data_IF_971493418223
#
_entry.id   IF_971493418223
#
_cell.length_a   1.000
_cell.length_b   1.000
_cell.length_c   1.000
_cell.angle_alpha   90.00
_cell.angle_beta   90.00
_cell.angle_gamma   90.00
#
_symmetry.space_group_name_H-M   'P 1'
#
loop_
_entity.id
_entity.type
_entity.pdbx_description
1 polymer ?
#
# COMPACT_ATOMS: atom_id res chain seq x y z
N UNK A 1 -16.79 -16.01 -21.00
CA UNK A 1 -16.60 -14.83 -20.32
C UNK A 1 -15.56 -15.46 -19.01
N UNK A 2 -14.77 -14.99 -18.62
CA UNK A 2 -13.38 -15.99 -18.64
C UNK A 2 -13.01 -15.71 -17.04
N UNK A 3 -12.72 -16.76 -16.61
CA UNK A 3 -11.75 -16.91 -15.56
C UNK A 3 -11.17 -16.15 -14.89
N UNK A 4 -10.47 -15.09 -15.90
CA UNK A 4 -9.62 -13.97 -15.78
C UNK A 4 -10.54 -12.62 -15.13
N UNK A 5 -11.71 -12.86 -15.75
CA UNK A 5 -11.99 -11.28 -14.66
C UNK A 5 -12.90 -11.90 -13.35
N UNK A 6 -13.18 -12.66 -13.00
CA UNK A 6 -13.49 -13.49 -11.46
C UNK A 6 -12.29 -13.71 -10.77
N UNK A 7 -10.85 -13.57 -11.11
CA UNK A 7 -9.30 -13.10 -10.95
C UNK A 7 -9.26 -11.71 -10.77
N UNK A 8 -9.62 -11.00 -11.52
CA UNK A 8 -9.15 -9.72 -11.69
C UNK A 8 -10.69 -8.72 -10.58
N UNK A 9 -11.47 -9.97 -10.18
CA UNK A 9 -12.72 -9.28 -9.26
C UNK A 9 -12.20 -9.69 -7.76
N UNK A 10 -11.63 -10.64 -7.70
CA UNK A 10 -11.05 -11.24 -6.54
C UNK A 10 -9.90 -10.38 -6.23
N UNK A 11 -8.56 -10.56 -7.06
CA UNK A 11 -7.27 -9.46 -6.44
C UNK A 11 -7.57 -7.92 -6.48
N UNK A 12 -8.89 -7.48 -7.36
CA UNK A 12 -9.27 -6.20 -7.02
C UNK A 12 -10.01 -5.91 -5.49
N UNK A 13 -10.73 -6.79 -5.55
CA UNK A 13 -11.55 -7.00 -3.59
C UNK A 13 -10.75 -6.79 -2.67
N UNK A 14 -9.23 -8.04 -3.06
CA UNK A 14 -8.31 -8.13 -1.62
C UNK A 14 -7.49 -6.58 -1.49
N UNK A 15 -7.39 -5.93 -2.59
CA UNK A 15 -7.13 -4.57 -2.69
C UNK A 15 -7.51 -3.75 -2.26
N UNK A 16 -9.21 -3.48 -2.12
CA UNK A 16 -9.60 -2.43 -1.29
C UNK A 16 -9.12 -3.18 -0.11
N UNK A 17 -9.60 -4.16 0.52
CA UNK A 17 -9.63 -4.75 2.02
C UNK A 17 -8.38 -3.66 2.90
N UNK A 18 -7.35 -3.78 1.82
CA UNK A 18 -5.91 -3.00 2.86
C UNK A 18 -5.78 -1.44 2.79
N UNK A 19 -7.33 -0.64 2.39
CA UNK A 19 -6.94 0.41 2.38
C UNK A 19 -7.53 1.33 3.39
N UNK A 20 -8.18 0.19 4.12
CA UNK A 20 -8.76 0.96 5.41
C UNK A 20 -7.47 1.87 6.41
N UNK A 21 -7.91 3.10 5.93
CA UNK A 21 -6.87 4.18 6.78
C UNK A 21 -7.54 4.66 7.69
N UNK A 22 -6.43 5.84 8.87
CA UNK A 22 -7.49 6.26 9.64
C UNK A 22 -7.26 7.49 9.58
N UNK A 23 -8.68 8.39 9.60
CA UNK A 23 -8.84 9.52 9.54
C UNK A 23 -8.12 11.10 10.55
N UNK A 24 -7.79 11.88 9.81
CA UNK A 24 -7.12 12.77 10.74
C UNK A 24 -7.81 14.12 10.88
N UNK A 25 -8.85 14.43 11.92
CA UNK A 25 -9.66 15.26 11.93
C UNK A 25 -9.68 16.69 12.26
N UNK A 26 -8.71 16.70 13.64
CA UNK A 26 -8.22 18.21 13.90
C UNK A 26 -6.27 18.07 13.94
N UNK A 27 -5.53 18.96 14.04
CA UNK A 27 -4.46 19.08 14.11
C UNK A 27 -4.38 20.22 14.45
N UNK A 28 -3.25 20.70 15.21
CA UNK A 28 -2.67 22.20 16.17
C UNK A 28 -1.33 22.05 16.65
N UNK A 29 -0.60 22.88 16.30
CA UNK A 29 0.65 22.63 15.99
C UNK A 29 0.95 23.46 17.63
N UNK A 30 1.54 23.37 18.45
CA UNK A 30 2.83 24.13 19.41
C UNK A 30 2.53 25.74 18.95
N UNK A 31 3.11 26.42 20.09
CA UNK A 31 3.28 27.56 19.91
C UNK A 31 5.16 27.46 19.13
N UNK A 32 5.71 26.80 18.99
CA UNK A 32 6.98 26.73 18.36
C UNK A 32 6.87 26.25 16.79
N UNK A 33 5.57 25.57 16.24
CA UNK A 33 5.10 25.11 15.21
C UNK A 33 6.02 23.63 15.39
N UNK A 34 5.52 23.40 13.73
CA UNK A 34 6.40 22.19 13.32
C UNK A 34 8.08 22.20 13.86
N UNK A 35 9.15 22.38 13.85
CA UNK A 35 10.46 22.08 13.84
C UNK A 35 10.59 20.84 12.71
N UNK A 36 11.99 20.73 12.98
CA UNK A 36 12.60 19.81 11.45
C UNK A 36 12.31 18.57 11.76
N UNK A 37 11.82 17.87 13.30
CA UNK A 37 11.64 16.67 13.59
C UNK A 37 10.68 16.28 13.90
N UNK A 38 9.81 15.09 12.67
CA UNK A 38 8.98 15.22 12.69
C UNK A 38 9.02 13.32 12.93
N UNK A 39 7.76 12.64 13.85
CA UNK A 39 7.86 11.38 13.83
C UNK A 39 7.97 10.54 12.66
N UNK A 40 8.40 9.45 12.51
CA UNK A 40 8.49 8.70 11.60
C UNK A 40 8.83 7.34 12.22
N UNK A 41 8.30 5.81 11.22
CA UNK A 41 8.09 4.56 11.81
C UNK A 41 9.24 4.24 12.27
N UNK A 42 9.84 3.88 13.44
CA UNK A 42 10.89 3.38 14.47
C UNK A 42 11.78 4.16 15.07
N UNK A 43 11.30 5.61 15.31
CA UNK A 43 11.11 7.02 16.27
C UNK A 43 10.74 6.54 17.66
N UNK A 44 11.12 6.75 18.19
CA UNK A 44 10.40 6.50 19.27
C UNK A 44 9.53 8.04 20.00
N UNK A 45 8.03 8.29 20.55
CA UNK A 45 7.64 9.16 20.61
C UNK A 45 7.19 9.30 21.89
N UNK A 46 6.99 10.15 22.59
CA UNK A 46 6.43 10.26 23.65
C UNK A 46 5.26 10.95 23.86
N UNK A 47 3.77 10.63 24.48
CA UNK A 47 2.56 11.35 24.19
C UNK A 47 1.65 11.32 25.39
N UNK A 48 1.46 12.39 25.39
CA UNK A 48 -0.54 12.56 25.91
C UNK A 48 -1.10 12.02 25.40
N UNK A 49 -2.60 11.83 25.56
CA UNK A 49 -3.41 11.04 25.17
C UNK A 49 -4.78 11.33 25.60
N UNK A 50 -5.95 11.20 25.35
CA UNK A 50 -7.30 10.88 25.78
C UNK A 50 -7.71 10.11 24.49
N UNK A 51 -8.88 8.92 24.86
CA UNK A 51 -9.12 8.17 23.97
C UNK A 51 -10.88 7.64 24.15
N UNK A 52 -11.43 8.57 23.41
CA UNK A 52 -13.00 8.53 23.53
C UNK A 52 -13.96 7.37 22.59
N UNK A 53 -14.79 6.95 22.97
CA UNK A 53 -15.74 6.30 21.74
C UNK A 53 -16.37 7.11 20.94
N UNK A 54 -16.75 6.63 20.15
CA UNK A 54 -17.49 7.28 19.28
C UNK A 54 -19.03 8.45 19.71
N UNK A 55 -19.55 7.83 20.98
CA UNK A 55 -20.53 9.24 21.27
C UNK A 55 -19.56 9.63 22.63
N UNK A 56 -18.22 10.35 22.81
CA UNK A 56 -17.35 10.91 23.12
C UNK A 56 -17.37 9.88 24.85
N UNK A 57 -17.57 8.97 25.19
CA UNK A 57 -17.28 8.36 26.25
C UNK A 57 -15.63 8.18 26.61
N UNK A 58 -15.40 8.65 27.34
CA UNK A 58 -13.06 8.56 27.44
C UNK A 58 -13.28 7.19 28.38
N UNK A 59 -12.98 6.71 27.85
CA UNK A 59 -12.29 5.28 28.09
C UNK A 59 -11.37 5.14 28.82
N UNK A 60 -9.60 5.80 28.08
CA UNK A 60 -8.47 5.97 28.88
C UNK A 60 -8.08 7.20 28.72
N UNK A 61 -7.10 7.88 29.31
CA UNK A 61 -6.57 8.87 29.10
C UNK A 61 -5.83 9.37 29.99
N UNK A 62 -4.30 9.58 29.75
CA UNK A 62 -2.86 9.96 30.58
C UNK A 62 -3.51 11.21 31.98
N UNK A 63 -4.00 11.81 31.60
CA UNK A 63 -4.82 12.45 33.30
C UNK A 63 -4.94 11.36 34.05
N UNK A 64 -5.56 9.76 34.25
CA UNK A 64 -5.89 9.24 34.89
C UNK A 64 -4.39 8.45 35.01
N UNK A 65 -3.08 8.45 34.67
CA UNK A 65 -1.90 8.03 34.80
C UNK A 65 -0.96 9.26 35.20
N UNK A 66 -1.24 10.26 36.03
CA UNK A 66 -0.35 11.63 36.81
C UNK A 66 0.18 12.53 35.51
N UNK A 67 -0.67 12.14 34.69
CA UNK A 67 0.09 13.13 32.97
C UNK A 67 1.02 12.11 32.52
N UNK A 68 1.61 11.11 33.18
CA UNK A 68 2.48 10.76 32.50
C UNK A 68 2.83 10.18 31.18
N UNK A 69 3.38 11.05 30.62
CA UNK A 69 3.48 10.88 28.85
C UNK A 69 3.98 9.19 28.90
N UNK A 70 3.17 8.49 27.80
CA UNK A 70 3.26 6.95 26.74
C UNK A 70 4.26 7.17 26.11
N UNK A 71 5.17 6.30 26.29
CA UNK A 71 6.62 6.41 25.65
C UNK A 71 6.53 4.94 24.65
N UNK A 72 6.65 5.11 23.06
CA UNK A 72 6.44 3.65 22.28
C UNK A 72 7.14 4.01 21.14
N UNK A 73 7.65 2.81 20.39
CA UNK A 73 8.21 2.66 19.19
C UNK A 73 7.17 2.64 18.29
N UNK A 74 7.38 3.55 16.73
CA UNK A 74 6.22 3.77 15.75
C UNK A 74 6.93 2.56 15.00
N UNK A 75 5.45 2.21 14.96
CA UNK A 75 5.35 0.74 13.96
C UNK A 75 5.91 -0.41 14.73
N UNK A 76 6.35 -0.65 16.02
CA UNK A 76 6.82 -2.03 16.64
C UNK A 76 5.72 -3.06 16.54
N UNK A 77 4.36 -1.94 16.86
CA UNK A 77 3.10 -2.86 16.96
C UNK A 77 2.75 -3.35 18.54
N UNK A 78 3.13 -2.16 19.16
CA UNK A 78 3.20 -1.94 20.26
C UNK A 78 1.94 -1.30 20.81
N UNK A 79 1.55 -0.62 19.80
CA UNK A 79 0.16 -0.18 20.38
C UNK A 79 -0.86 -0.64 19.39
N UNK A 80 -2.24 -0.23 19.06
CA UNK A 80 -3.10 -0.41 18.07
C UNK A 80 -2.74 0.00 16.91
N UNK A 81 -2.83 -0.96 15.66
CA UNK A 81 -2.58 -0.03 14.58
C UNK A 81 -2.65 1.07 14.25
N UNK A 82 -3.90 1.73 14.46
CA UNK A 82 -4.20 2.97 14.24
C UNK A 82 -3.36 4.36 14.82
N UNK A 83 -3.04 4.02 16.40
CA UNK A 83 -2.47 4.82 17.16
C UNK A 83 -0.73 4.86 16.12
N UNK A 84 -0.27 4.07 15.63
CA UNK A 84 0.83 3.49 15.29
C UNK A 84 0.98 4.56 13.88
N UNK A 85 -0.24 4.47 12.76
CA UNK A 85 -0.42 5.18 11.61
C UNK A 85 -0.78 7.15 12.03
N UNK A 86 -1.09 7.10 13.45
CA UNK A 86 -2.02 8.28 13.82
C UNK A 86 -0.86 9.12 14.26
N UNK A 87 0.64 8.95 14.93
CA UNK A 87 1.25 9.52 15.16
C UNK A 87 2.42 9.90 14.15
N UNK A 88 2.18 8.65 12.94
CA UNK A 88 3.15 9.46 11.72
C UNK A 88 3.28 10.84 11.20
N UNK A 89 4.02 11.42 10.82
CA UNK A 89 4.46 12.79 11.00
C UNK A 89 4.13 13.94 11.55
N UNK A 90 3.59 13.32 13.08
CA UNK A 90 3.50 14.02 14.05
C UNK A 90 5.30 14.73 14.31
N UNK A 91 4.58 16.59 14.84
CA UNK A 91 5.49 17.18 15.16
C UNK A 91 5.73 17.55 16.71
N UNK A 92 6.73 18.07 17.36
CA UNK A 92 6.89 17.88 18.81
C UNK A 92 6.04 18.97 19.07
N UNK A 93 5.03 18.79 20.14
CA UNK A 93 4.03 19.72 20.83
C UNK A 93 3.02 19.77 19.84
N UNK A 94 2.61 19.14 19.07
CA UNK A 94 1.49 19.10 18.34
C UNK A 94 0.31 18.27 18.69
N UNK A 95 -1.00 18.62 19.09
CA UNK A 95 -2.10 17.81 19.55
C UNK A 95 -2.77 17.65 18.07
N UNK A 96 -3.14 16.50 17.84
CA UNK A 96 -3.88 15.95 16.76
C UNK A 96 -5.03 15.42 17.05
N UNK A 97 -6.21 15.11 16.60
CA UNK A 97 -7.09 13.87 16.48
C UNK A 97 -7.65 13.30 15.59
N UNK A 98 -7.33 12.05 15.74
CA UNK A 98 -7.58 11.00 14.76
C UNK A 98 -9.21 10.05 15.21
N UNK A 99 -9.92 9.70 14.02
CA UNK A 99 -10.25 8.49 14.22
C UNK A 99 -9.77 6.93 13.85
N UNK A 100 -9.92 6.36 14.55
CA UNK A 100 -9.56 4.76 14.48
C UNK A 100 -11.13 4.09 14.03
N UNK A 101 -10.97 3.49 12.90
CA UNK A 101 -11.89 2.84 12.59
C UNK A 101 -11.39 1.07 13.42
N UNK A 102 -12.64 0.57 13.82
CA UNK A 102 -12.13 -0.71 14.74
C UNK A 102 -11.71 -1.75 13.81
N UNK A 103 -11.51 -1.98 12.83
CA UNK A 103 -10.22 -2.59 12.19
C UNK A 103 -9.21 -2.45 12.63
N UNK A 104 -8.51 -1.13 13.37
CA UNK A 104 -7.34 -0.49 13.37
C UNK A 104 -7.22 -0.08 14.42
N UNK A 105 -8.29 -1.02 15.52
CA UNK A 105 -8.16 -0.35 16.83
C UNK A 105 -8.53 -1.77 17.59
N UNK A 106 -9.07 -2.27 17.85
CA UNK A 106 -9.75 -3.40 18.84
C UNK A 106 -10.46 -4.50 18.43
N UNK A 107 -10.73 -4.49 16.59
CA UNK A 107 -11.78 -5.25 16.06
C UNK A 107 -13.04 -5.85 16.75
N UNK A 108 -13.14 -7.53 15.90
CA UNK A 108 -14.44 -7.38 16.53
C UNK A 108 -14.77 -7.58 17.69
N UNK A 109 -13.25 -8.13 18.41
CA UNK A 109 -13.84 -8.77 19.98
C UNK A 109 -13.86 -7.67 21.22
N UNK A 110 -13.47 -6.24 20.65
CA UNK A 110 -13.37 -5.05 21.74
C UNK A 110 -12.17 -5.99 22.48
N UNK A 111 -12.03 -4.76 23.79
CA UNK A 111 -11.33 -4.98 24.70
C UNK A 111 -12.24 -5.06 26.13
N UNK A 112 -12.11 -6.09 26.51
CA UNK A 112 -12.83 -6.45 28.38
C UNK A 112 -13.89 -5.79 28.13
N UNK A 113 -14.57 -5.12 29.51
CA UNK A 113 -15.68 -4.59 29.53
C UNK A 113 -15.82 -2.86 28.86
N UNK A 114 -14.38 -2.29 29.08
CA UNK A 114 -14.29 -0.42 28.24
C UNK A 114 -14.62 -0.34 27.37
N UNK A 115 -13.84 -1.36 25.96
CA UNK A 115 -14.20 -0.78 24.53
C UNK A 115 -15.27 -2.41 23.82
N UNK A 116 -16.28 -2.13 23.75
CA UNK A 116 -17.58 -2.61 23.06
C UNK A 116 -16.67 -3.39 21.87
N UNK A 117 -17.43 -4.65 21.03
CA UNK A 117 -16.86 -5.19 19.83
C UNK A 117 -17.43 -4.19 18.75
N UNK A 118 -16.61 -4.26 17.39
CA UNK A 118 -16.71 -2.95 16.98
C UNK A 118 -16.99 -1.45 16.93
N UNK A 119 -16.57 -1.32 18.31
CA UNK A 119 -16.15 0.15 18.14
C UNK A 119 -15.03 0.92 17.52
N UNK A 120 -15.59 1.78 17.12
CA UNK A 120 -14.48 3.05 16.61
C UNK A 120 -14.27 3.84 18.03
N UNK A 121 -12.97 4.13 17.51
CA UNK A 121 -12.44 5.64 18.68
C UNK A 121 -11.85 6.39 17.99
N UNK A 122 -11.94 7.55 18.86
CA UNK A 122 -11.68 8.95 18.58
C UNK A 122 -10.21 9.22 19.69
N UNK A 123 -8.92 9.20 18.89
CA UNK A 123 -7.60 9.50 19.94
C UNK A 123 -7.51 11.46 19.77
N UNK A 124 -7.36 11.45 20.93
CA UNK A 124 -6.65 13.43 21.14
C UNK A 124 -5.16 13.03 21.54
N UNK A 125 -4.07 13.22 20.58
CA UNK A 125 -3.16 13.17 21.12
C UNK A 125 -2.20 13.86 20.98
N UNK A 126 -0.98 14.59 22.05
CA UNK A 126 -0.28 15.71 22.26
C UNK A 126 0.99 14.65 22.30
N UNK A 127 1.77 15.36 21.35
CA UNK A 127 3.44 14.84 20.86
C UNK A 127 4.18 15.90 22.10
N UNK A 128 4.48 14.97 23.19
CA UNK A 128 5.09 15.31 24.31
C UNK A 128 6.97 15.78 23.47
N UNK A 129 7.21 14.70 23.05
CA UNK A 129 8.82 14.55 22.50
C UNK A 129 9.09 13.48 21.50
N UNK A 130 10.54 13.55 20.71
CA UNK A 130 10.00 12.72 20.09
C UNK A 130 11.87 12.18 19.43
N UNK A 131 12.24 11.35 19.62
CA UNK A 131 13.66 10.68 20.15
C UNK A 131 13.75 9.72 18.49
N UNK A 132 14.64 10.29 18.10
CA UNK A 132 14.86 9.26 16.52
C UNK A 132 16.27 8.61 17.22
N UNK A 133 15.85 7.21 17.39
CA UNK A 133 16.39 6.19 17.79
C UNK A 133 17.47 5.39 16.76
N UNK A 134 17.15 5.83 15.32
CA UNK A 134 17.89 5.82 14.48
C UNK A 134 18.09 6.33 13.13
N UNK A 135 18.90 7.43 13.19
CA UNK A 135 19.45 7.71 12.06
C UNK A 135 19.52 6.47 11.22
N UNK A 136 18.68 5.67 10.72
CA UNK A 136 19.24 4.88 9.46
C UNK A 136 19.20 5.46 8.24
N UNK A 137 20.28 4.91 7.61
CA UNK A 137 20.36 6.00 6.51
C UNK A 137 19.42 5.47 5.23
N UNK A 138 19.46 6.34 4.82
CA UNK A 138 18.31 6.39 3.77
C UNK A 138 17.83 4.68 3.16
N UNK A 139 18.93 4.40 2.85
CA UNK A 139 19.19 3.24 1.98
C UNK A 139 18.29 1.62 2.66
N UNK A 140 18.32 1.79 4.18
CA UNK A 140 17.31 0.78 4.42
C UNK A 140 16.22 0.54 4.92
N UNK A 141 15.38 2.42 4.27
CA UNK A 141 14.18 2.24 3.63
C UNK A 141 14.09 1.17 2.61
N UNK A 142 14.69 1.20 1.46
CA UNK A 142 14.89 0.64 0.58
C UNK A 142 15.02 -1.10 0.65
N UNK A 143 14.97 -1.49 1.77
CA UNK A 143 15.55 -2.98 2.05
C UNK A 143 14.14 -3.30 1.91
N UNK A 144 13.79 -4.18 0.58
CA UNK A 144 12.47 -5.42 0.70
C UNK A 144 11.91 -6.00 2.19
N UNK A 145 11.01 -5.28 2.85
CA UNK A 145 10.40 -6.20 3.35
C UNK A 145 9.91 -8.03 3.14
N UNK A 146 10.38 -8.80 3.98
CA UNK A 146 10.19 -10.62 3.58
C UNK A 146 8.67 -10.23 2.49
N UNK A 147 7.51 -9.28 2.69
CA UNK A 147 6.43 -9.45 2.03
C UNK A 147 6.89 -8.38 0.70
N UNK A 148 7.52 -7.31 0.49
CA UNK A 148 7.67 -6.86 -0.63
C UNK A 148 8.61 -7.71 -1.15
N UNK A 149 9.52 -8.53 -0.77
CA UNK A 149 10.25 -8.99 -1.99
C UNK A 149 9.21 -10.41 -2.28
N UNK A 150 8.15 -11.03 -1.68
CA UNK A 150 7.50 -11.52 -2.50
C UNK A 150 6.80 -10.95 -3.80
N UNK A 151 6.24 -9.22 -3.64
CA UNK A 151 5.57 -8.97 -4.51
C UNK A 151 6.50 -8.67 -5.73
N UNK A 152 7.64 -7.85 -5.31
CA UNK A 152 9.07 -8.17 -6.77
C UNK A 152 9.21 -9.17 -7.60
N UNK A 153 8.93 -10.53 -6.51
CA UNK A 153 9.31 -11.63 -7.50
C UNK A 153 7.85 -11.99 -8.14
N UNK A 154 6.55 -12.14 -7.56
CA UNK A 154 5.52 -11.85 -8.58
C UNK A 154 4.97 -10.82 -9.70
N UNK A 155 5.33 -9.33 -9.42
CA UNK A 155 5.77 -8.81 -10.89
C UNK A 155 6.73 -9.04 -11.51
N UNK A 156 8.00 -9.45 -11.41
CA UNK A 156 9.13 -10.22 -12.26
C UNK A 156 8.03 -11.33 -13.14
N UNK A 157 7.98 -12.23 -12.03
CA UNK A 157 7.37 -13.62 -12.79
C UNK A 157 5.73 -12.75 -13.90
N UNK A 158 5.11 -12.14 -13.66
CA UNK A 158 4.67 -11.49 -14.29
C UNK A 158 4.66 -10.71 -15.37
N UNK A 159 5.70 -9.63 -15.35
CA UNK A 159 6.21 -9.15 -16.76
C UNK A 159 6.81 -10.10 -17.79
N UNK A 160 7.45 -11.29 -17.02
CA UNK A 160 8.05 -12.40 -18.13
C UNK A 160 7.02 -13.13 -18.46
N UNK A 161 5.86 -12.98 -18.24
CA UNK A 161 4.69 -13.91 -18.71
C UNK A 161 3.93 -13.67 -19.58
N UNK A 162 3.77 -11.65 -19.68
CA UNK A 162 3.36 -11.11 -20.46
C UNK A 162 4.39 -10.61 -21.55
N UNK A 163 5.72 -10.81 -21.13
CA UNK A 163 6.40 -10.79 -22.28
C UNK A 163 6.21 -11.93 -23.31
N UNK A 164 6.49 -12.98 -22.67
CA UNK A 164 5.94 -14.15 -23.54
C UNK A 164 4.85 -14.40 -24.67
N UNK A 165 3.87 -13.89 -23.73
CA UNK A 165 2.47 -14.06 -24.50
C UNK A 165 2.82 -13.02 -25.39
N UNK A 166 3.07 -11.61 -25.32
CA UNK A 166 2.92 -10.63 -26.11
C UNK A 166 3.81 -11.39 -27.40
N UNK A 167 4.93 -11.73 -27.06
CA UNK A 167 5.59 -12.64 -28.37
C UNK A 167 5.06 -13.53 -29.35
N UNK A 168 4.39 -14.30 -28.74
CA UNK A 168 3.48 -15.40 -29.14
C UNK A 168 2.19 -14.79 -30.34
N UNK A 169 1.84 -13.90 -29.77
CA UNK A 169 0.75 -12.89 -30.77
C UNK A 169 1.31 -12.47 -31.64
N UNK A 170 2.01 -12.40 -32.36
CA UNK A 170 2.28 -11.99 -33.53
C UNK A 170 1.13 -11.97 -34.60
N UNK A 171 0.03 -11.26 -34.95
CA UNK A 171 -0.75 -11.44 -36.33
C UNK A 171 -0.09 -11.48 -37.21
N UNK A 172 -0.10 -12.64 -38.02
CA UNK A 172 0.46 -12.81 -39.46
C UNK A 172 -1.07 -12.73 -40.42
N UNK A 173 -0.05 -11.36 -40.74
CA UNK A 173 -1.19 -10.81 -41.95
C UNK A 173 -0.29 -10.62 -43.52
N UNK A 174 -0.05 -12.02 -43.88
CA UNK A 174 -0.15 -12.62 -45.02
C UNK A 174 -1.18 -11.71 -46.23
N UNK A 175 -0.72 -10.23 -46.71
CA UNK A 175 -1.15 -9.69 -47.69
C UNK A 175 -0.34 -10.49 -49.24
N UNK A 176 -1.37 -11.52 -49.76
CA UNK A 176 -1.18 -12.40 -50.86
C UNK A 176 -0.83 -11.17 -51.92
N UNK A 177 -0.09 -10.91 -52.33
CA UNK A 177 0.34 -10.08 -53.85
C UNK A 177 -0.24 -11.46 -54.79
N UNK A 178 -1.22 -10.47 -56.11
CA UNK A 178 -1.38 -11.75 -56.96
C UNK A 178 -0.54 -11.76 -58.34
N UNK A 179 -0.34 -13.23 -58.72
CA UNK A 179 0.23 -13.69 -59.36
C UNK A 179 0.03 -13.59 -61.01
N UNK A 180 1.50 -12.81 -61.33
CA UNK A 180 1.37 -12.35 -63.31
C UNK A 180 1.94 -14.15 -63.64
N UNK A 181 1.30 -14.55 -64.95
CA UNK A 181 1.49 -15.64 -65.54
C UNK A 181 2.21 -15.48 -66.47
N UNK A 182 3.38 -16.50 -66.48
CA UNK A 182 4.68 -16.88 -67.95
C UNK A 182 3.92 -16.85 -68.93
N UNK A 183 3.73 -16.56 -70.20
CA UNK A 183 3.86 -17.15 -71.73
C UNK A 183 4.71 -18.07 -71.90
N UNK A 184 3.66 -18.81 -73.04
CA UNK A 184 4.22 -20.26 -73.56
C UNK A 184 5.16 -19.84 -74.70
N UNK A 185 6.48 -20.26 -75.22
CA UNK A 185 6.81 -20.47 -76.52
C UNK A 185 6.80 -21.97 -76.67
N UNK A 186 6.09 -22.17 -78.10
CA UNK A 186 5.62 -23.68 -78.76
C UNK A 186 6.83 -23.74 -79.31
N UNK A 187 7.34 -25.37 -79.25
CA UNK A 187 8.46 -26.14 -80.15
C UNK A 187 7.95 -26.76 -81.16
N UNK A 188 7.70 -26.72 -82.05
CA UNK A 188 7.21 -27.64 -83.43
C UNK A 188 8.42 -27.65 -84.14
N UNK A 189 8.48 -29.15 -84.46
CA UNK A 189 9.35 -29.97 -84.83
C UNK A 189 8.80 -30.00 -86.26
N UNK A 190 10.16 -30.40 -87.30
CA UNK A 190 10.24 -31.01 -88.54
C UNK A 190 11.54 -30.71 -89.33
N UNK A 191 12.37 -31.68 -90.24
CA UNK A 191 13.31 -31.95 -90.52
C UNK A 191 13.15 -32.04 -92.33
N UNK A 192 13.67 -32.48 -93.39
CA UNK A 192 15.15 -32.21 -93.75
C UNK A 192 15.59 -31.75 -94.89
N UNK A 193 16.89 -31.12 -95.14
CA UNK A 193 17.57 -31.69 -96.35
C UNK A 193 17.39 -30.91 -98.05
N UNK A 194 18.33 -29.89 -98.58
CA UNK A 194 19.59 -30.59 -99.35
C UNK A 194 19.89 -28.95 -99.91
N UNK A 195 21.24 -29.40 -100.63
CA UNK A 195 22.13 -29.16 -101.56
C UNK A 195 22.96 -27.21 -101.24
#
# INVERSE_FOLDING_TARGET
MSKLILVLIALLSVSLVFAQDIEIRNSVLGENGCGEKKAAVGDRVSILYVGKLEDGTIFDASERHDNKPFDFIVGEGKVIPGMDRGVVGICEGETREFYIPYQLAYGEGGFQEVIPPKANLVFEVTAVAIEKLSEIPFIYRFIPTPETIGAFLIVGVFVTILRYVMQRFQPNSEIKKPRTKPEKKDKKEKTPKQN
#
